data_IF_060190055080
#
_entry.id   IF_060190055080
#
_cell.length_a   1.000
_cell.length_b   1.000
_cell.length_c   1.000
_cell.angle_alpha   90.00
_cell.angle_beta   90.00
_cell.angle_gamma   90.00
#
_symmetry.space_group_name_H-M   'P 1'
#
loop_
_entity.id
_entity.type
_entity.pdbx_description
1 polymer ?
#
# COMPACT_ATOMS: atom_id res chain seq x y z
N UNK A 1 21.18 22.80 3.56
CA UNK A 1 20.16 21.99 3.87
C UNK A 1 19.93 20.84 2.94
N UNK A 2 20.55 19.81 2.70
CA UNK A 2 20.98 18.47 1.81
C UNK A 2 19.07 17.79 1.37
N UNK A 3 18.70 18.78 0.19
CA UNK A 3 17.87 18.02 -0.57
C UNK A 3 18.69 16.73 -1.59
N UNK A 4 18.62 15.44 -1.32
CA UNK A 4 19.17 14.65 -2.14
C UNK A 4 18.80 14.40 -3.41
N UNK A 5 19.25 15.10 -4.37
CA UNK A 5 19.15 15.46 -5.48
C UNK A 5 19.11 14.01 -6.25
N UNK A 6 19.68 12.80 -5.81
CA UNK A 6 20.53 11.66 -6.56
C UNK A 6 19.35 10.12 -6.03
N UNK A 7 18.20 10.72 -5.89
CA UNK A 7 17.09 9.12 -5.96
C UNK A 7 16.81 8.61 -7.02
N UNK A 8 16.53 9.44 -8.48
CA UNK A 8 15.53 9.49 -9.11
C UNK A 8 15.84 8.61 -10.16
N UNK A 9 16.72 7.85 -10.65
CA UNK A 9 16.99 7.02 -11.87
C UNK A 9 16.32 5.51 -11.18
N UNK A 10 16.23 4.97 -9.89
CA UNK A 10 15.98 3.52 -9.74
C UNK A 10 14.49 3.72 -9.60
N UNK A 11 14.17 2.03 -10.45
CA UNK A 11 12.85 2.22 -10.92
C UNK A 11 12.06 1.33 -9.38
N UNK A 12 11.24 1.09 -8.89
CA UNK A 12 10.00 0.64 -7.60
C UNK A 12 9.11 0.18 -8.04
N UNK A 13 8.93 -1.14 -7.79
CA UNK A 13 7.57 -1.41 -7.94
C UNK A 13 6.60 -1.60 -6.94
N UNK A 14 5.13 -1.35 -7.03
CA UNK A 14 4.47 -1.74 -5.81
C UNK A 14 3.97 -2.64 -5.32
N UNK A 15 4.04 -3.32 -4.35
CA UNK A 15 3.69 -4.65 -3.92
C UNK A 15 2.87 -4.51 -2.79
N UNK A 16 2.21 -5.53 -2.20
CA UNK A 16 0.83 -6.14 -1.17
C UNK A 16 0.76 -7.26 -0.95
N UNK A 17 0.54 -7.23 0.54
CA UNK A 17 0.75 -7.98 1.44
C UNK A 17 -0.61 -8.38 1.47
N UNK A 18 -0.53 -9.97 2.48
CA UNK A 18 -1.80 -10.34 2.47
C UNK A 18 -2.95 -9.64 3.40
N UNK A 19 -2.42 -8.04 4.18
CA UNK A 19 -2.58 -7.47 5.03
C UNK A 19 -3.56 -6.21 4.44
N UNK A 20 -3.14 -6.38 2.99
CA UNK A 20 -3.91 -5.34 2.08
C UNK A 20 -2.99 -3.86 2.43
N UNK A 21 -1.36 -4.20 3.00
CA UNK A 21 -0.87 -3.03 2.74
C UNK A 21 0.61 -2.95 1.62
N UNK A 22 0.27 -1.98 1.62
CA UNK A 22 0.88 -1.14 0.45
C UNK A 22 2.48 -0.88 0.33
N UNK A 23 3.50 -1.03 -0.26
CA UNK A 23 4.88 -0.64 -0.04
C UNK A 23 5.22 -0.62 -1.11
N UNK A 24 6.67 0.04 -1.29
CA UNK A 24 7.38 0.27 -2.67
C UNK A 24 8.72 -0.60 -2.38
N UNK A 25 8.99 -1.74 -3.61
CA UNK A 25 9.98 -2.66 -3.52
C UNK A 25 11.11 -2.23 -5.10
N UNK A 26 12.47 -2.66 -4.87
CA UNK A 26 13.11 -2.74 -5.82
C UNK A 26 12.36 -3.17 -7.40
N UNK A 27 12.64 -2.76 -8.35
CA UNK A 27 11.85 -3.20 -9.66
C UNK A 27 12.59 -4.33 -10.60
N UNK A 28 14.32 -3.98 -9.74
CA UNK A 28 14.97 -5.30 -10.20
C UNK A 28 15.18 -6.27 -9.63
N UNK A 29 14.07 -6.69 -8.26
CA UNK A 29 14.40 -7.29 -7.24
C UNK A 29 13.04 -8.26 -7.49
N UNK A 30 12.75 -9.43 -7.08
CA UNK A 30 11.64 -10.69 -7.10
C UNK A 30 11.06 -9.81 -5.36
N UNK A 31 10.03 -10.39 -5.61
CA UNK A 31 8.83 -9.75 -4.20
C UNK A 31 9.36 -10.56 -3.18
N UNK A 32 9.13 -10.45 -2.16
CA UNK A 32 10.05 -11.16 -1.04
C UNK A 32 8.40 -12.13 -0.73
N UNK A 33 8.86 -13.51 -0.56
CA UNK A 33 7.68 -14.01 0.03
C UNK A 33 6.69 -13.56 0.90
N UNK A 34 5.21 -13.67 0.53
CA UNK A 34 3.90 -13.12 1.32
C UNK A 34 3.93 -11.82 0.66
N UNK A 35 4.12 -10.85 -0.18
CA UNK A 35 4.37 -10.10 -0.81
C UNK A 35 3.86 -10.67 -2.02
N UNK A 36 3.26 -9.24 -3.22
CA UNK A 36 2.56 -9.93 -4.47
C UNK A 36 2.77 -8.53 -5.27
N UNK A 37 3.20 -8.31 -6.13
CA UNK A 37 3.30 -7.12 -7.44
C UNK A 37 1.79 -6.70 -7.80
N UNK A 38 1.20 -5.53 -7.46
CA UNK A 38 0.02 -4.77 -7.84
C UNK A 38 0.31 -4.06 -8.94
N UNK A 39 1.33 -4.69 -10.45
CA UNK A 39 1.03 -3.80 -11.47
C UNK A 39 1.24 -2.84 -12.04
N UNK A 40 1.70 -1.97 -10.53
CA UNK A 40 2.71 -0.79 -10.73
C UNK A 40 3.68 -0.46 -10.85
N UNK A 41 4.95 -0.12 -11.38
CA UNK A 41 6.53 0.61 -11.63
C UNK A 41 6.53 1.49 -11.85
N UNK A 42 7.34 2.81 -11.75
CA UNK A 42 7.61 3.59 -11.61
C UNK A 42 8.78 4.31 -11.12
N UNK A 43 9.15 5.59 -10.67
CA UNK A 43 10.21 6.41 -9.95
C UNK A 43 9.37 6.32 -8.50
N UNK A 44 10.31 6.39 -7.86
CA UNK A 44 9.62 6.33 -6.25
C UNK A 44 8.46 7.32 -5.55
N UNK A 45 8.51 8.58 -6.07
CA UNK A 45 7.34 9.67 -6.06
C UNK A 45 6.06 8.87 -6.50
N UNK A 46 6.00 8.29 -8.13
CA UNK A 46 5.25 7.82 -8.34
C UNK A 46 4.39 6.69 -7.53
N UNK A 47 5.23 5.75 -7.71
CA UNK A 47 5.21 4.26 -6.70
C UNK A 47 4.22 4.97 -5.43
N UNK A 48 4.75 6.24 -4.81
CA UNK A 48 3.98 6.32 -3.30
C UNK A 48 2.83 7.41 -3.93
N UNK A 49 2.73 7.90 -4.99
CA UNK A 49 1.63 8.73 -5.43
C UNK A 49 0.36 8.02 -5.46
N UNK A 50 0.36 6.48 -6.06
CA UNK A 50 -0.38 5.70 -6.41
C UNK A 50 -0.52 4.91 -5.28
N UNK A 51 0.20 4.66 -4.46
CA UNK A 51 0.19 4.02 -3.05
C UNK A 51 -0.86 4.91 -2.17
N UNK A 52 -0.89 6.63 -2.04
CA UNK A 52 -1.95 7.12 -1.70
C UNK A 52 -3.08 7.77 -2.18
N UNK A 53 -3.11 6.94 -3.35
CA UNK A 53 -4.43 7.35 -4.35
C UNK A 53 -5.21 5.84 -4.23
N UNK A 54 -4.28 4.41 -3.68
CA UNK A 54 -5.07 3.37 -4.10
C UNK A 54 -5.43 2.80 -2.55
N UNK A 55 -4.70 3.69 -1.35
CA UNK A 55 -4.82 2.96 -0.05
C UNK A 55 -5.14 4.29 0.67
N UNK A 56 -6.48 4.64 0.30
CA UNK A 56 -7.46 5.23 0.20
C UNK A 56 -8.26 5.14 2.27
N UNK A 57 -8.24 3.37 2.58
CA UNK A 57 -8.68 3.82 3.85
C UNK A 57 -7.66 3.07 4.60
N UNK A 58 -6.93 3.59 5.13
CA UNK A 58 -5.56 2.67 6.45
C UNK A 58 -6.24 2.21 7.52
N UNK A 59 -7.34 2.19 7.24
CA UNK A 59 -8.00 1.27 8.41
C UNK A 59 -7.76 0.14 8.28
N UNK A 60 -6.91 -0.69 8.76
CA UNK A 60 -6.91 -2.24 8.98
C UNK A 60 -8.23 -2.97 9.07
N UNK A 61 -7.97 -4.05 7.95
CA UNK A 61 -9.06 -4.56 7.65
C UNK A 61 -9.88 -5.62 8.93
N UNK A 62 -9.28 -5.93 9.75
CA UNK A 62 -10.10 -5.96 10.89
C UNK A 62 -11.02 -5.03 11.81
N UNK A 63 -10.45 -3.86 11.92
CA UNK A 63 -11.14 -2.62 12.68
C UNK A 63 -12.33 -2.38 11.17
N UNK A 64 -12.45 -2.65 10.14
CA UNK A 64 -13.50 -2.53 9.18
C UNK A 64 -14.56 -3.63 9.73
N UNK A 65 -14.24 -5.01 9.84
CA UNK A 65 -15.09 -5.84 10.07
C UNK A 65 -15.77 -5.82 11.23
N UNK A 66 -15.22 -5.18 12.34
CA UNK A 66 -15.25 -4.94 14.10
C UNK A 66 -17.01 -3.70 13.57
N UNK A 67 -16.22 -2.95 12.82
CA UNK A 67 -17.20 -1.64 12.73
C UNK A 67 -18.65 -2.20 11.43
N UNK A 68 -18.03 -3.30 10.82
CA UNK A 68 -19.66 -3.82 10.14
C UNK A 68 -20.63 -4.51 11.25
N UNK A 69 -19.48 -4.87 12.03
CA UNK A 69 -20.75 -5.83 13.16
C UNK A 69 -21.42 -4.89 13.99
N UNK A 70 -20.78 -3.89 13.90
CA UNK A 70 -21.20 -3.12 15.17
C UNK A 70 -22.66 -2.73 15.09
N UNK A 71 -22.51 -2.12 13.30
CA UNK A 71 -23.55 -1.28 12.75
C UNK A 71 -24.58 -2.53 12.54
N UNK A 72 -24.56 -3.68 12.47
CA UNK A 72 -25.55 -4.12 12.03
C UNK A 72 -26.39 -4.18 13.54
N UNK A 73 -25.76 -4.28 14.60
CA UNK A 73 -26.45 -4.60 15.77
C UNK A 73 -27.65 -3.95 16.60
N UNK A 74 -26.34 -2.35 15.90
CA UNK A 74 -27.43 -1.36 16.35
C UNK A 74 -28.87 -0.74 15.57
N UNK A 75 -28.99 -1.51 14.65
CA UNK A 75 -30.73 -1.47 14.17
C UNK A 75 -31.27 -2.65 14.55
N UNK A 76 -31.10 -3.94 15.89
CA UNK A 76 -32.06 -4.57 16.16
C UNK A 76 -32.57 -4.08 17.76
N UNK A 77 -32.20 -2.83 18.18
CA UNK A 77 -32.46 -2.22 19.72
C UNK A 77 -33.32 -1.10 19.38
#
# INVERSE_FOLDING_TARGET
>A
MSHDENEDTRRYKVVVNHEEQYSIWFADREAPAGWRECGYEGPKSDCLAYIKEVWTDMRPLSLRKHMEEVASQSKEQ
#
